data_IF_819358328519
#
_entry.id   IF_819358328519
#
_cell.length_a   1.000
_cell.length_b   1.000
_cell.length_c   1.000
_cell.angle_alpha   90.00
_cell.angle_beta   90.00
_cell.angle_gamma   90.00
#
_symmetry.space_group_name_H-M   'P 1'
#
loop_
_entity.id
_entity.type
_entity.pdbx_description
1 polymer ?
#
# COMPACT_ATOMS: atom_id res chain seq x y z
N UNK A 1 7.84 -32.64 -27.59
CA UNK A 1 8.61 -32.28 -26.88
C UNK A 1 9.47 -33.06 -26.19
N UNK A 2 8.71 -34.45 -25.29
CA UNK A 2 9.10 -34.87 -24.69
C UNK A 2 9.85 -36.27 -25.32
N UNK A 3 9.71 -36.35 -26.34
CA UNK A 3 10.39 -37.47 -27.92
C UNK A 3 11.40 -36.57 -28.06
N UNK A 4 11.40 -35.22 -28.89
CA UNK A 4 12.22 -34.76 -28.98
C UNK A 4 13.99 -34.38 -28.08
N UNK A 5 13.17 -34.40 -26.40
CA UNK A 5 14.64 -34.04 -25.59
C UNK A 5 15.31 -35.59 -25.68
N UNK A 6 14.19 -36.71 -25.46
CA UNK A 6 14.68 -37.98 -25.29
C UNK A 6 15.66 -38.22 -26.43
N UNK A 7 15.45 -38.05 -27.41
CA UNK A 7 15.98 -38.60 -28.62
C UNK A 7 17.24 -37.77 -28.45
N UNK A 8 17.26 -36.40 -28.45
CA UNK A 8 18.56 -35.28 -28.04
C UNK A 8 19.24 -35.52 -26.86
N UNK A 9 19.22 -36.09 -26.21
CA UNK A 9 19.75 -36.14 -24.90
C UNK A 9 19.80 -35.41 -23.92
N UNK A 10 18.89 -34.17 -24.14
CA UNK A 10 18.63 -33.01 -23.19
C UNK A 10 18.34 -32.98 -21.94
N UNK A 11 18.27 -32.45 -21.06
CA UNK A 11 17.65 -31.90 -19.64
C UNK A 11 16.61 -30.09 -20.27
N UNK A 12 15.87 -30.41 -19.30
CA UNK A 12 14.60 -29.65 -19.86
C UNK A 12 15.16 -27.88 -19.98
N UNK A 13 16.30 -27.60 -19.08
CA UNK A 13 16.69 -26.59 -18.95
C UNK A 13 17.79 -26.31 -20.65
N UNK A 14 18.36 -27.04 -20.45
CA UNK A 14 19.06 -27.34 -22.21
C UNK A 14 18.31 -27.28 -23.38
N UNK A 15 17.18 -27.72 -23.17
CA UNK A 15 15.61 -27.31 -24.26
C UNK A 15 14.79 -26.03 -23.84
N UNK A 16 14.79 -25.58 -23.20
CA UNK A 16 14.71 -24.31 -22.64
C UNK A 16 15.60 -23.00 -23.11
N UNK A 17 17.11 -23.58 -23.46
CA UNK A 17 17.59 -22.18 -23.87
C UNK A 17 17.59 -22.68 -25.08
N UNK A 18 17.69 -23.38 -25.86
CA UNK A 18 18.09 -24.02 -27.54
C UNK A 18 16.87 -22.95 -28.08
N UNK A 19 15.65 -23.14 -27.22
CA UNK A 19 14.13 -22.81 -27.41
C UNK A 19 13.66 -21.07 -27.74
N UNK A 20 14.78 -20.26 -26.41
CA UNK A 20 14.55 -19.13 -26.27
C UNK A 20 13.60 -18.60 -25.28
N UNK A 21 13.42 -19.90 -24.56
CA UNK A 21 12.26 -19.74 -23.72
C UNK A 21 12.23 -20.40 -22.31
N UNK A 22 11.71 -19.92 -21.07
CA UNK A 22 11.91 -20.30 -19.81
C UNK A 22 11.33 -21.87 -19.59
N UNK A 23 12.32 -22.11 -18.62
CA UNK A 23 12.12 -23.55 -18.22
C UNK A 23 10.55 -23.90 -17.82
N UNK A 24 10.22 -23.13 -16.79
CA UNK A 24 8.11 -23.29 -16.82
C UNK A 24 7.50 -23.14 -18.10
N UNK A 25 7.92 -22.80 -18.86
CA UNK A 25 7.35 -22.72 -20.53
C UNK A 25 7.08 -23.97 -21.09
N UNK A 26 8.60 -24.44 -20.83
CA UNK A 26 8.93 -25.90 -21.29
C UNK A 26 8.27 -26.97 -20.61
N UNK A 27 8.53 -26.92 -18.97
CA UNK A 27 7.13 -27.62 -18.60
C UNK A 27 6.42 -27.59 -18.76
N UNK A 28 5.25 -26.82 -19.21
CA UNK A 28 4.09 -26.51 -19.34
C UNK A 28 3.38 -27.33 -20.75
N UNK A 29 4.78 -27.28 -21.73
CA UNK A 29 4.07 -27.79 -22.63
C UNK A 29 4.61 -29.12 -22.97
N UNK A 30 5.35 -29.79 -22.07
CA UNK A 30 5.82 -31.08 -21.54
C UNK A 30 4.40 -32.11 -21.05
N UNK A 31 3.62 -30.81 -19.88
CA UNK A 31 2.32 -31.03 -19.16
C UNK A 31 1.39 -31.01 -20.19
N UNK A 32 1.37 -30.63 -21.75
CA UNK A 32 0.17 -30.43 -22.60
C UNK A 32 -0.85 -29.40 -21.98
N UNK A 33 -0.54 -28.30 -20.74
CA UNK A 33 -1.12 -27.19 -20.04
C UNK A 33 -1.89 -26.30 -21.21
N UNK A 34 -0.39 -26.11 -22.53
CA UNK A 34 -0.25 -24.85 -23.16
C UNK A 34 0.51 -26.02 -24.66
N UNK A 35 0.04 -25.18 -25.57
CA UNK A 35 0.66 -25.15 -27.33
C UNK A 35 1.73 -24.72 -27.61
N UNK A 36 2.56 -24.52 -28.29
CA UNK A 36 4.22 -23.54 -28.38
C UNK A 36 3.21 -23.15 -28.99
N UNK A 37 3.89 -21.43 -28.93
CA UNK A 37 3.28 -20.19 -29.86
C UNK A 37 4.45 -20.53 -30.98
N UNK A 38 3.90 -19.55 -31.81
CA UNK A 38 4.14 -19.61 -33.65
C UNK A 38 5.98 -19.56 -33.54
N UNK A 39 6.30 -18.57 -32.89
CA UNK A 39 7.98 -18.32 -32.64
C UNK A 39 8.48 -19.30 -32.12
N UNK A 40 8.16 -20.34 -31.44
CA UNK A 40 9.02 -21.39 -31.26
C UNK A 40 8.57 -22.72 -31.53
N UNK A 41 7.97 -22.61 -32.80
CA UNK A 41 7.06 -23.56 -33.39
C UNK A 41 8.09 -24.25 -34.10
N UNK A 42 9.22 -23.36 -35.45
CA UNK A 42 9.97 -23.55 -35.96
C UNK A 42 11.14 -23.92 -35.32
N UNK A 43 11.44 -23.39 -34.79
CA UNK A 43 12.44 -24.43 -33.60
C UNK A 43 12.48 -25.74 -32.68
N UNK A 44 11.19 -25.69 -32.89
CA UNK A 44 10.81 -27.04 -32.64
C UNK A 44 10.49 -28.11 -33.55
N UNK A 45 10.21 -27.39 -34.62
CA UNK A 45 10.69 -28.67 -36.20
C UNK A 45 11.55 -29.05 -36.76
N UNK A 46 12.69 -27.85 -36.64
CA UNK A 46 14.22 -28.13 -36.63
C UNK A 46 14.81 -28.82 -35.70
N UNK A 47 14.77 -28.92 -34.00
CA UNK A 47 15.03 -29.79 -33.46
C UNK A 47 14.52 -31.10 -33.76
N UNK A 48 12.64 -31.53 -33.98
CA UNK A 48 12.56 -32.83 -34.35
C UNK A 48 13.24 -32.91 -35.36
N UNK A 49 13.17 -32.28 -36.73
CA UNK A 49 13.90 -32.63 -37.86
C UNK A 49 15.06 -33.58 -37.62
N UNK A 50 16.09 -32.62 -36.37
CA UNK A 50 17.51 -33.28 -35.72
C UNK A 50 17.51 -34.32 -34.99
N UNK A 51 16.21 -34.28 -34.46
CA UNK A 51 15.84 -35.61 -33.86
C UNK A 51 15.19 -36.63 -34.26
N UNK A 52 15.02 -37.21 -35.52
CA UNK A 52 14.77 -37.67 -36.49
C UNK A 52 13.24 -38.24 -36.43
N UNK A 53 12.24 -36.92 -35.64
CA UNK A 53 11.03 -37.00 -34.99
C UNK A 53 10.02 -36.68 -36.57
N UNK A 54 9.58 -37.11 -37.09
CA UNK A 54 8.52 -36.45 -37.86
C UNK A 54 7.42 -36.26 -37.00
N UNK A 55 6.83 -34.84 -37.17
CA UNK A 55 6.09 -34.25 -36.72
C UNK A 55 4.93 -33.71 -37.58
N UNK A 56 3.84 -34.64 -37.89
CA UNK A 56 2.88 -34.10 -39.09
C UNK A 56 2.08 -32.76 -39.07
N UNK A 57 1.84 -32.14 -40.24
CA UNK A 57 1.22 -30.86 -40.26
C UNK A 57 0.20 -30.09 -39.82
N UNK A 58 -0.60 -30.86 -39.16
CA UNK A 58 -1.94 -30.83 -38.73
C UNK A 58 -2.27 -30.40 -36.98
N UNK A 59 -2.21 -29.47 -36.81
CA UNK A 59 -2.54 -28.75 -35.51
C UNK A 59 -3.14 -27.37 -36.43
N UNK A 60 -4.65 -27.10 -36.33
CA UNK A 60 -5.83 -26.05 -36.65
C UNK A 60 -4.86 -25.11 -35.77
N UNK A 61 -5.24 -23.84 -36.78
CA UNK A 61 -5.38 -22.18 -36.72
C UNK A 61 -6.19 -21.83 -36.01
N UNK A 62 -6.21 -21.36 -34.64
CA UNK A 62 -7.66 -20.25 -34.59
C UNK A 62 -7.36 -18.67 -34.71
N UNK A 63 -7.71 -18.17 -35.98
CA UNK A 63 -7.37 -16.83 -35.95
C UNK A 63 -8.40 -15.70 -35.19
N UNK A 64 -7.74 -14.80 -34.22
CA UNK A 64 -7.98 -14.05 -33.82
C UNK A 64 -7.54 -12.95 -33.74
N UNK A 65 -7.80 -11.98 -34.30
CA UNK A 65 -7.09 -10.60 -34.45
C UNK A 65 -7.11 -9.48 -33.00
N UNK A 66 -5.74 -9.57 -32.74
CA UNK A 66 -5.39 -8.52 -32.20
C UNK A 66 -4.48 -7.71 -32.12
N UNK A 67 -4.93 -6.27 -32.33
CA UNK A 67 -4.21 -4.78 -32.71
C UNK A 67 -2.88 -5.16 -32.27
N UNK A 68 -1.59 -4.33 -32.57
CA UNK A 68 -0.58 -4.23 -32.69
C UNK A 68 -0.35 -3.70 -31.60
N UNK A 69 -0.29 -3.83 -30.05
CA UNK A 69 0.60 -2.89 -29.11
C UNK A 69 1.95 -3.46 -29.47
N UNK A 70 3.01 -2.50 -29.44
CA UNK A 70 4.08 -2.36 -29.20
C UNK A 70 4.15 -2.93 -27.96
N UNK A 71 4.69 -4.52 -27.31
CA UNK A 71 5.11 -4.54 -26.05
C UNK A 71 6.95 -3.99 -25.67
N UNK A 72 6.83 -3.40 -25.04
CA UNK A 72 7.85 -2.30 -24.52
C UNK A 72 8.72 -3.85 -24.12
N UNK A 73 9.71 -3.73 -24.09
CA UNK A 73 10.69 -4.89 -23.16
C UNK A 73 10.64 -4.31 -21.80
N UNK A 74 10.37 -5.28 -20.72
CA UNK A 74 10.35 -5.25 -19.70
C UNK A 74 11.03 -4.17 -18.61
N UNK A 75 11.00 -3.12 -18.31
CA UNK A 75 11.35 -2.34 -17.23
C UNK A 75 11.95 -3.41 -16.14
N UNK A 76 12.86 -2.64 -15.08
CA UNK A 76 12.68 -3.11 -14.25
C UNK A 76 11.87 -2.75 -12.86
N UNK A 77 11.45 -3.59 -12.07
CA UNK A 77 10.19 -3.17 -11.34
C UNK A 77 9.67 -1.98 -11.10
N UNK A 78 8.43 -1.58 -11.95
CA UNK A 78 8.23 -0.20 -12.41
C UNK A 78 7.79 0.37 -10.86
N UNK A 79 8.16 1.67 -10.39
CA UNK A 79 7.46 2.20 -9.49
C UNK A 79 5.89 2.12 -9.66
N UNK A 80 5.61 1.33 -7.95
CA UNK A 80 4.14 1.49 -7.77
C UNK A 80 3.58 2.73 -8.42
N UNK A 81 2.28 2.33 -9.60
CA UNK A 81 1.54 2.86 -9.93
C UNK A 81 0.67 3.84 -9.06
N UNK A 82 0.77 5.26 -8.85
CA UNK A 82 -0.52 5.93 -8.46
C UNK A 82 -1.59 5.93 -8.52
N UNK A 83 -1.95 5.30 -9.79
CA UNK A 83 -3.20 5.31 -10.31
C UNK A 83 -4.79 4.20 -9.65
N UNK A 84 -3.87 3.04 -8.93
CA UNK A 84 -4.44 2.50 -8.11
C UNK A 84 -5.31 3.12 -6.52
N UNK A 85 -3.99 4.08 -5.99
CA UNK A 85 -3.90 4.69 -5.02
C UNK A 85 -5.50 6.01 -5.17
N UNK A 86 -5.36 6.65 -6.17
CA UNK A 86 -6.01 7.77 -6.24
C UNK A 86 -7.83 6.79 -6.59
N UNK A 87 -7.98 5.71 -7.29
CA UNK A 87 -9.26 5.63 -8.04
C UNK A 87 -9.48 4.73 -6.66
N UNK A 88 -8.56 4.02 -5.38
CA UNK A 88 -8.96 4.19 -4.07
C UNK A 88 -9.86 5.36 -3.40
N UNK A 89 -9.26 6.25 -3.39
CA UNK A 89 -9.37 7.53 -2.44
C UNK A 89 -10.88 8.05 -3.06
N UNK A 90 -10.95 8.15 -4.60
CA UNK A 90 -12.04 8.48 -5.21
C UNK A 90 -13.15 7.59 -5.57
N UNK A 91 -13.30 6.01 -5.10
CA UNK A 91 -14.34 5.39 -4.98
C UNK A 91 -14.43 5.06 -3.51
N UNK A 92 -13.77 5.71 -2.45
CA UNK A 92 -14.50 6.20 -1.35
C UNK A 92 -15.13 7.54 -1.21
N UNK A 93 -14.62 8.17 -1.78
CA UNK A 93 -14.80 9.39 -1.86
C UNK A 93 -16.55 9.80 -2.78
N UNK A 94 -16.65 8.65 -4.12
CA UNK A 94 -17.75 8.49 -4.47
C UNK A 94 -18.44 7.60 -3.61
N UNK A 95 -18.69 6.60 -3.12
CA UNK A 95 -19.21 6.05 -2.34
C UNK A 95 -19.96 6.86 -0.89
N UNK A 96 -19.87 7.80 -1.04
CA UNK A 96 -20.17 8.74 0.19
C UNK A 96 -20.83 10.25 -0.50
N UNK A 97 -20.68 10.41 -1.86
CA UNK A 97 -20.87 11.23 -2.23
C UNK A 97 -22.58 11.46 -2.70
N UNK A 98 -23.40 12.80 -2.17
CA UNK A 98 -24.70 12.87 -1.77
C UNK A 98 -25.24 13.66 -0.55
N UNK A 99 -24.47 13.44 0.41
CA UNK A 99 -24.86 14.58 1.68
C UNK A 99 -24.54 16.11 2.07
N UNK A 100 -25.15 16.59 2.58
CA UNK A 100 -25.01 17.88 2.82
C UNK A 100 -23.19 18.31 2.85
N UNK A 101 -22.52 17.79 3.47
CA UNK A 101 -20.83 17.65 3.59
C UNK A 101 -20.27 17.40 3.20
N UNK A 102 -20.34 16.57 1.41
CA UNK A 102 -18.93 16.13 1.21
C UNK A 102 -17.39 17.02 1.02
N UNK A 103 -17.50 18.06 1.30
CA UNK A 103 -15.96 18.84 1.73
C UNK A 103 -15.73 18.26 3.02
N UNK A 104 -16.09 17.64 4.08
CA UNK A 104 -15.66 16.98 5.83
C UNK A 104 -15.58 16.21 5.45
N UNK A 105 -15.86 15.20 4.58
CA UNK A 105 -15.33 13.76 4.44
C UNK A 105 -14.09 13.64 4.07
N UNK A 106 -13.17 14.78 3.87
CA UNK A 106 -11.83 14.84 3.85
C UNK A 106 -11.27 14.59 5.06
N UNK A 107 -11.68 15.08 6.36
CA UNK A 107 -10.74 14.78 7.20
C UNK A 107 -11.41 13.69 7.94
N UNK A 108 -12.25 12.74 7.66
CA UNK A 108 -12.49 11.18 8.19
C UNK A 108 -11.69 10.42 6.76
N UNK A 109 -11.83 10.54 5.44
CA UNK A 109 -10.87 9.66 4.98
C UNK A 109 -9.64 9.51 5.21
N UNK A 110 -8.57 10.70 5.23
CA UNK A 110 -7.17 10.51 5.80
C UNK A 110 -7.36 9.96 7.19
N UNK A 111 -7.33 9.89 8.26
CA UNK A 111 -7.69 9.17 9.23
C UNK A 111 -7.58 7.58 9.30
N UNK A 112 -8.67 7.63 8.42
CA UNK A 112 -9.30 6.11 7.77
C UNK A 112 -7.92 5.48 7.08
N UNK A 113 -7.89 6.19 6.47
CA UNK A 113 -6.22 5.65 5.66
C UNK A 113 -5.36 5.55 6.45
N UNK A 114 -5.11 6.64 6.87
CA UNK A 114 -3.56 6.38 8.34
C UNK A 114 -3.99 4.79 9.12
N UNK A 115 -5.41 4.57 9.50
CA UNK A 115 -5.40 3.47 10.13
C UNK A 115 -5.58 1.97 9.53
N UNK A 116 -5.96 2.12 8.14
CA UNK A 116 -5.37 1.17 7.39
C UNK A 116 -4.17 0.44 7.39
N UNK A 117 -3.32 1.58 7.00
CA UNK A 117 -1.97 1.61 6.74
C UNK A 117 -1.06 1.03 8.10
N UNK A 118 -1.45 1.54 9.22
CA UNK A 118 -1.05 0.78 10.32
C UNK A 118 -1.09 -0.28 10.41
N UNK A 119 -2.68 -0.81 10.33
CA UNK A 119 -2.73 -2.23 10.07
C UNK A 119 -2.22 -3.13 9.32
N UNK A 120 -2.23 -3.01 7.88
CA UNK A 120 -1.25 -3.35 7.08
C UNK A 120 -0.01 -3.74 7.30
N UNK A 121 0.45 -2.54 7.49
CA UNK A 121 2.15 -2.61 8.37
C UNK A 121 2.60 -3.63 9.25
N UNK A 122 1.26 -3.71 10.34
CA UNK A 122 1.69 -4.13 11.53
C UNK A 122 1.29 -5.93 10.99
N UNK A 123 0.52 -6.02 9.93
CA UNK A 123 0.37 -7.46 9.23
C UNK A 123 1.75 -8.22 8.89
N UNK A 124 2.62 -6.97 7.83
CA UNK A 124 4.01 -7.09 7.61
C UNK A 124 4.76 -7.25 8.74
N UNK A 125 4.47 -7.14 9.71
CA UNK A 125 5.53 -6.99 11.00
C UNK A 125 5.23 -8.55 11.38
N UNK A 126 4.11 -8.61 11.45
CA UNK A 126 3.91 -9.89 12.58
C UNK A 126 4.23 -11.28 11.35
N UNK A 127 4.50 -10.94 10.61
CA UNK A 127 4.78 -12.13 9.17
C UNK A 127 6.02 -11.92 9.17
N UNK A 128 7.11 -10.84 9.30
CA UNK A 128 8.21 -11.09 9.18
C UNK A 128 8.65 -11.81 10.66
N UNK A 129 7.76 -11.80 11.99
CA UNK A 129 8.15 -12.23 13.25
C UNK A 129 8.37 -13.53 13.18
N UNK A 130 7.34 -14.07 12.48
CA UNK A 130 6.90 -15.64 11.83
C UNK A 130 7.81 -16.02 11.51
N UNK A 131 8.40 -15.54 10.44
CA UNK A 131 9.42 -16.06 9.24
C UNK A 131 10.24 -16.08 10.46
N UNK A 132 11.06 -15.31 11.22
CA UNK A 132 12.11 -15.31 11.72
C UNK A 132 12.09 -16.32 13.26
N UNK A 133 10.50 -16.24 13.77
CA UNK A 133 10.54 -17.48 15.35
C UNK A 133 9.62 -18.64 14.67
N UNK A 134 9.34 -19.06 13.68
CA UNK A 134 8.74 -20.08 13.38
C UNK A 134 6.84 -19.86 12.86
N UNK A 135 6.31 -19.44 13.54
CA UNK A 135 4.50 -19.61 12.85
C UNK A 135 3.94 -18.62 13.61
N UNK A 136 2.67 -17.98 13.48
CA UNK A 136 1.81 -16.94 13.31
C UNK A 136 1.59 -16.76 14.78
N UNK A 137 1.01 -18.00 15.65
CA UNK A 137 1.01 -17.23 16.72
C UNK A 137 1.82 -17.17 17.75
N UNK A 138 3.04 -17.60 17.89
CA UNK A 138 4.32 -17.67 18.29
C UNK A 138 4.73 -16.06 18.16
N UNK A 139 4.56 -15.17 16.85
CA UNK A 139 4.87 -14.32 16.34
C UNK A 139 3.94 -13.17 16.93
N UNK A 140 2.30 -13.07 17.52
CA UNK A 140 1.30 -12.57 17.75
C UNK A 140 1.61 -12.64 19.19
N UNK A 141 1.99 -13.82 20.06
CA UNK A 141 2.57 -13.88 21.20
C UNK A 141 3.80 -13.29 21.91
N UNK A 142 4.85 -13.01 20.95
CA UNK A 142 5.91 -11.98 21.09
C UNK A 142 5.66 -10.44 20.51
N UNK A 143 5.07 -10.18 19.65
CA UNK A 143 4.36 -9.15 19.71
C UNK A 143 3.36 -8.57 20.83
N UNK A 144 2.75 -9.29 21.31
CA UNK A 144 2.02 -8.72 22.47
C UNK A 144 2.85 -8.61 23.69
N UNK A 145 3.78 -9.47 24.18
CA UNK A 145 5.15 -9.66 25.33
C UNK A 145 6.15 -8.37 24.75
N UNK A 146 6.37 -8.03 23.92
CA UNK A 146 7.38 -7.29 23.58
C UNK A 146 7.59 -6.54 22.36
N UNK A 147 6.92 -5.60 22.45
CA UNK A 147 6.83 -4.28 21.84
C UNK A 147 8.07 -3.63 21.24
N UNK A 148 8.94 -3.96 21.48
CA UNK A 148 10.75 -3.09 21.33
C UNK A 148 11.03 -4.00 19.71
N UNK A 149 10.22 -5.04 19.64
CA UNK A 149 10.64 -5.63 17.93
C UNK A 149 9.81 -5.42 17.15
N UNK A 150 9.18 -4.23 17.46
CA UNK A 150 7.95 -4.13 16.53
C UNK A 150 8.54 -2.43 15.84
N UNK A 151 7.65 -1.63 15.38
CA UNK A 151 7.72 -0.11 14.85
C UNK A 151 6.93 0.45 15.73
N UNK A 152 5.55 -0.19 15.76
CA UNK A 152 4.73 0.63 16.59
C UNK A 152 3.99 -0.70 16.92
N UNK A 153 2.54 -0.57 18.24
CA UNK A 153 1.96 -2.19 18.56
C UNK A 153 0.85 -1.77 17.83
N UNK A 154 0.16 -2.60 17.76
CA UNK A 154 -1.65 -2.54 17.32
C UNK A 154 -2.32 -3.69 17.93
N UNK A 155 -3.29 -3.22 18.73
CA UNK A 155 -3.96 -3.39 19.57
C UNK A 155 -4.95 -4.62 18.84
N UNK A 156 -5.29 -5.46 19.03
CA UNK A 156 -6.15 -6.80 18.37
C UNK A 156 -7.54 -6.22 18.18
N UNK A 157 -7.98 -5.25 18.79
CA UNK A 157 -9.56 -4.61 18.73
C UNK A 157 -9.64 -3.49 17.67
N UNK A 158 -7.87 -2.84 17.40
CA UNK A 158 -7.77 -1.63 16.43
C UNK A 158 -7.38 -2.37 14.83
N UNK A 159 -7.31 -3.52 15.15
CA UNK A 159 -6.78 -4.46 13.78
C UNK A 159 -7.81 -4.03 13.05
N UNK A 160 -7.29 -3.73 11.42
CA UNK A 160 -8.65 -3.47 10.58
C UNK A 160 -9.76 -5.03 9.92
N UNK A 161 -8.67 -5.79 10.26
CA UNK A 161 -9.53 -6.91 10.01
C UNK A 161 -10.76 -7.35 10.99
N UNK A 162 -10.65 -6.98 12.25
CA UNK A 162 -12.13 -6.28 13.26
C UNK A 162 -13.12 -5.36 13.05
N UNK A 163 -11.90 -4.32 12.68
CA UNK A 163 -12.77 -3.14 12.46
C UNK A 163 -14.25 -3.24 11.06
N UNK A 164 -13.40 -3.80 9.87
CA UNK A 164 -13.95 -3.98 8.84
C UNK A 164 -15.07 -5.16 8.81
N UNK A 165 -15.25 -5.97 10.33
CA UNK A 165 -15.99 -7.08 10.68
C UNK A 165 -15.89 -8.59 9.61
N UNK A 166 -14.36 -8.37 9.38
CA UNK A 166 -14.13 -9.63 8.54
C UNK A 166 -13.61 -10.67 9.48
N UNK A 167 -12.67 -10.28 10.66
CA UNK A 167 -12.34 -11.23 11.73
C UNK A 167 -13.32 -10.73 13.09
N UNK A 168 -13.69 -12.00 13.99
CA UNK A 168 -14.47 -11.38 14.75
C UNK A 168 -13.45 -11.64 16.21
N UNK A 169 -13.77 -10.25 16.97
CA UNK A 169 -13.47 -10.14 18.02
C UNK A 169 -14.20 -10.30 19.64
N UNK A 170 -13.55 -10.83 20.52
CA UNK A 170 -13.95 -11.23 21.79
C UNK A 170 -14.20 -9.64 22.43
N UNK A 171 -15.15 -8.90 22.54
CA UNK A 171 -15.03 -7.85 23.66
C UNK A 171 -15.13 -7.67 24.58
N UNK A 172 -14.06 -7.42 25.53
CA UNK A 172 -13.52 -7.24 27.25
C UNK A 172 -15.10 -7.17 27.48
N UNK A 173 -15.42 -7.17 29.14
CA UNK A 173 -16.77 -6.55 29.84
C UNK A 173 -15.71 -5.05 30.49
N UNK A 174 -16.09 -4.45 30.72
CA UNK A 174 -16.12 -2.57 31.75
C UNK A 174 -15.80 -3.85 33.29
N UNK A 175 -15.29 -2.55 34.22
CA UNK A 175 -15.35 -2.95 35.23
C UNK A 175 -16.97 -3.29 35.81
N UNK A 176 -17.92 -2.85 35.40
CA UNK A 176 -19.28 -2.64 35.96
C UNK A 176 -20.22 -4.11 34.73
N UNK A 177 -19.18 -4.51 34.08
CA UNK A 177 -19.72 -6.21 33.51
C UNK A 177 -20.79 -5.54 32.59
N UNK A 178 -20.52 -4.81 31.85
CA UNK A 178 -21.42 -4.33 30.86
C UNK A 178 -20.27 -4.84 29.25
N UNK A 179 -21.33 -4.82 28.41
CA UNK A 179 -19.97 -4.95 27.30
C UNK A 179 -18.94 -4.13 26.67
N UNK A 180 -17.96 -3.71 26.08
CA UNK A 180 -17.26 -2.88 25.69
C UNK A 180 -17.86 -2.92 23.98
N UNK A 181 -18.03 -3.66 23.70
CA UNK A 181 -18.58 -3.70 21.98
C UNK A 181 -19.29 -2.54 21.37
N UNK A 182 -18.49 -1.78 20.47
CA UNK A 182 -19.39 -0.66 20.26
C UNK A 182 -20.73 -1.11 19.56
N UNK A 183 -21.54 0.58 19.70
CA UNK A 183 -22.53 -0.30 19.04
C UNK A 183 -22.81 0.18 17.67
N UNK A 184 -21.70 1.04 16.80
CA UNK A 184 -21.70 1.41 15.36
C UNK A 184 -20.29 1.75 15.07
N UNK A 185 -20.26 1.13 13.38
CA UNK A 185 -18.84 1.86 13.11
C UNK A 185 -17.85 3.29 13.67
N UNK A 186 -18.72 4.25 14.10
CA UNK A 186 -17.92 5.50 14.27
C UNK A 186 -17.75 5.23 15.42
N UNK A 187 -17.96 4.53 16.90
CA UNK A 187 -17.38 4.31 17.71
C UNK A 187 -16.56 3.16 17.94
N UNK A 188 -16.37 2.33 16.95
CA UNK A 188 -15.54 1.18 16.58
C UNK A 188 -14.51 2.13 16.18
N UNK A 189 -14.24 2.98 15.26
CA UNK A 189 -13.34 3.36 14.38
C UNK A 189 -12.52 4.50 15.74
N UNK A 190 -13.38 5.00 16.49
CA UNK A 190 -13.09 6.32 17.58
C UNK A 190 -12.42 5.26 18.61
N UNK A 191 -12.99 3.95 18.81
CA UNK A 191 -11.92 3.25 20.16
C UNK A 191 -10.88 2.57 19.54
N UNK A 192 -10.37 2.24 18.09
CA UNK A 192 -9.25 1.70 17.41
C UNK A 192 -8.47 2.58 17.20
N UNK A 193 -8.62 4.04 16.98
CA UNK A 193 -7.84 5.15 17.01
C UNK A 193 -7.13 5.58 18.30
N UNK A 194 -7.80 5.50 19.45
CA UNK A 194 -7.70 5.53 20.78
C UNK A 194 -6.70 4.60 21.50
N UNK A 195 -7.14 3.43 21.16
CA UNK A 195 -6.36 1.82 21.58
C UNK A 195 -4.96 2.33 21.02
N UNK A 196 -4.82 2.31 19.59
CA UNK A 196 -3.60 2.92 19.20
C UNK A 196 -2.82 3.14 20.11
N UNK A 197 -3.26 5.35 19.65
CA UNK A 197 -2.48 6.20 20.44
C UNK A 197 -2.53 5.73 21.84
N UNK A 198 -3.12 5.02 22.61
CA UNK A 198 -2.39 4.66 24.05
C UNK A 198 -1.26 3.61 24.00
N UNK A 199 -1.01 2.69 23.12
CA UNK A 199 0.16 1.87 23.36
C UNK A 199 1.10 2.90 22.26
N UNK A 200 1.05 3.61 21.69
CA UNK A 200 1.89 4.77 20.77
C UNK A 200 1.73 5.82 21.15
N UNK A 201 2.34 6.85 22.34
CA UNK A 201 2.22 8.24 22.36
C UNK A 201 2.81 9.12 21.39
N UNK A 202 3.98 8.47 20.72
CA UNK A 202 4.09 9.41 19.46
C UNK A 202 3.39 9.75 18.57
N UNK A 203 2.40 8.79 18.28
CA UNK A 203 1.03 8.94 17.76
C UNK A 203 -0.48 10.15 17.98
N UNK A 204 -0.23 10.65 19.54
CA UNK A 204 -1.13 11.46 19.67
C UNK A 204 -0.87 12.63 19.04
N UNK A 205 -2.29 13.24 18.69
CA UNK A 205 -2.47 14.55 17.98
C UNK A 205 -2.49 14.15 16.76
N UNK A 206 -2.10 13.36 16.30
CA UNK A 206 -2.11 12.51 14.58
C UNK A 206 -2.50 12.25 14.00
N UNK A 207 -3.40 10.63 14.33
CA UNK A 207 -4.40 9.94 14.44
C UNK A 207 -5.71 9.88 15.08
N UNK A 208 -5.64 10.86 16.18
CA UNK A 208 -7.01 10.73 17.25
C UNK A 208 -7.50 12.29 17.29
N UNK A 209 -7.49 13.01 16.09
CA UNK A 209 -8.11 14.33 16.01
C UNK A 209 -9.46 14.35 15.28
N UNK A 210 -9.97 13.24 14.67
CA UNK A 210 -11.17 12.83 14.48
C UNK A 210 -12.03 11.82 15.73
N UNK A 211 -13.21 12.20 16.22
CA UNK A 211 -13.79 11.32 16.53
C UNK A 211 -15.47 11.32 15.48
N UNK A 212 -15.26 10.08 15.17
CA UNK A 212 -15.76 9.38 14.35
C UNK A 212 -17.57 9.10 14.76
N UNK A 213 -17.59 8.99 16.30
CA UNK A 213 -18.48 8.88 16.96
C UNK A 213 -19.57 10.38 17.47
N UNK A 214 -18.70 11.48 16.96
CA UNK A 214 -19.26 13.08 17.22
C UNK A 214 -20.57 13.33 17.20
N UNK A 215 -21.50 13.90 18.18
CA UNK A 215 -22.50 14.16 17.78
C UNK A 215 -22.96 15.38 17.96
N UNK A 216 -23.92 16.23 17.33
CA UNK A 216 -24.29 17.39 17.27
C UNK A 216 -25.43 17.41 17.38
N UNK A 217 -26.36 17.94 18.27
CA UNK A 217 -27.57 17.97 18.98
C UNK A 217 -28.40 16.64 18.61
N UNK A 218 -27.93 15.59 19.20
CA UNK A 218 -28.29 14.40 19.14
C UNK A 218 -28.13 13.17 18.07
N UNK A 219 -27.72 13.98 16.50
CA UNK A 219 -26.91 13.32 15.27
C UNK A 219 -26.05 13.38 15.26
N UNK A 220 -25.30 12.13 14.61
CA UNK A 220 -24.10 11.70 14.51
C UNK A 220 -23.57 12.41 13.66
N UNK A 221 -22.47 13.17 13.40
CA UNK A 221 -21.92 14.42 12.50
C UNK A 221 -21.47 13.30 11.14
N UNK A 222 -21.54 12.17 11.42
CA UNK A 222 -20.89 11.04 9.96
C UNK A 222 -21.99 10.20 9.99
N UNK A 223 -22.40 9.56 9.36
CA UNK A 223 -23.97 8.99 9.13
C UNK A 223 -22.58 7.41 9.04
N UNK A 224 -22.73 6.62 9.34
CA UNK A 224 -22.15 5.42 10.37
C UNK A 224 -22.20 4.40 9.46
N UNK A 225 -23.42 4.42 8.40
CA UNK A 225 -23.68 3.61 7.05
C UNK A 225 -22.73 4.71 5.85
N UNK A 226 -22.70 5.10 6.14
CA UNK A 226 -21.43 5.68 4.77
C UNK A 226 -19.72 5.71 5.26
N UNK A 227 -19.62 5.46 6.69
CA UNK A 227 -18.39 4.83 7.26
C UNK A 227 -17.94 3.60 6.80
N UNK A 228 -19.20 2.63 6.97
CA UNK A 228 -18.95 1.56 7.05
C UNK A 228 -18.88 1.17 5.46
N UNK A 229 -19.21 1.87 4.55
CA UNK A 229 -18.91 2.12 2.76
C UNK A 229 -17.64 2.16 2.50
N UNK A 230 -16.85 3.16 2.98
CA UNK A 230 -15.48 3.34 3.21
C UNK A 230 -14.70 2.27 3.48
N UNK A 231 -14.69 2.17 4.31
CA UNK A 231 -14.14 1.21 5.04
C UNK A 231 -14.56 -0.14 4.47
N UNK A 232 -15.45 -0.33 4.08
CA UNK A 232 -15.68 -1.46 2.50
C UNK A 232 -14.80 -1.55 1.81
N UNK A 233 -14.89 -0.34 1.20
CA UNK A 233 -14.56 0.43 -0.31
C UNK A 233 -12.25 -0.17 0.16
N UNK A 234 -11.75 0.40 0.94
CA UNK A 234 -10.64 0.67 1.32
C UNK A 234 -10.50 -1.08 2.53
N UNK A 235 -11.22 -2.21 2.38
CA UNK A 235 -10.85 -4.03 2.53
C UNK A 235 -11.19 -3.92 0.89
N UNK A 236 -11.18 -4.07 0.20
CA UNK A 236 -10.56 -4.51 -1.13
C UNK A 236 -9.45 -5.03 -1.28
N UNK A 237 -8.96 -6.25 -1.83
CA UNK A 237 -7.98 -7.33 -1.86
C UNK A 237 -6.64 -6.10 -2.57
N UNK A 238 -7.32 -5.58 -3.53
CA UNK A 238 -6.03 -4.98 -4.23
C UNK A 238 -5.17 -3.55 -3.50
N UNK A 239 -6.13 -3.30 -2.30
CA UNK A 239 -6.35 -1.81 -1.67
C UNK A 239 -4.99 -2.05 -0.21
N UNK A 240 -4.12 -2.87 -0.25
CA UNK A 240 -3.00 -3.37 0.93
C UNK A 240 -2.30 -2.46 0.91
N UNK A 241 -2.24 -1.96 1.60
CA UNK A 241 -1.01 -1.14 1.98
C UNK A 241 0.26 -1.15 3.00
N UNK A 242 0.59 -2.12 3.47
CA UNK A 242 1.89 -2.61 3.66
C UNK A 242 2.96 -1.68 3.47
N UNK A 243 3.99 -2.00 3.60
CA UNK A 243 5.76 -1.56 3.34
C UNK A 243 6.10 -1.71 1.84
N UNK A 244 5.76 -3.03 1.20
CA UNK A 244 6.02 -3.52 0.11
C UNK A 244 4.95 -2.75 -0.95
N UNK A 245 3.83 -2.30 -0.58
CA UNK A 245 2.50 -2.30 -1.42
C UNK A 245 2.92 -0.88 -1.90
N UNK A 246 2.97 -0.18 -1.06
CA UNK A 246 3.45 1.57 -1.43
C UNK A 246 4.32 2.22 -0.97
N UNK A 247 4.70 3.21 -1.61
CA UNK A 247 6.02 3.90 -1.50
C UNK A 247 6.01 4.70 0.17
N UNK A 248 7.33 5.23 0.33
CA UNK A 248 7.22 5.24 1.67
C UNK A 248 6.25 6.93 1.82
N UNK A 249 6.17 7.73 0.75
CA UNK A 249 5.66 8.93 0.28
C UNK A 249 4.02 8.70 0.30
N UNK A 250 3.61 7.82 0.65
CA UNK A 250 2.21 7.19 0.03
C UNK A 250 1.05 8.31 0.85
N UNK A 251 1.03 8.42 1.60
CA UNK A 251 0.54 8.99 2.73
C UNK A 251 0.00 10.78 2.68
N UNK A 252 1.67 11.07 2.42
CA UNK A 252 1.73 12.20 1.78
C UNK A 252 0.45 12.83 0.17
N UNK A 253 0.98 11.95 -0.29
CA UNK A 253 0.36 11.85 -1.85
C UNK A 253 -1.31 11.41 -1.62
N UNK A 254 -1.63 10.89 -1.04
CA UNK A 254 -3.03 10.37 -0.61
C UNK A 254 -3.50 12.06 -0.41
N UNK A 255 -2.76 12.69 0.36
CA UNK A 255 -3.58 13.68 0.87
C UNK A 255 -3.67 14.49 -0.11
N UNK A 256 -2.44 15.04 -0.65
CA UNK A 256 -1.94 15.99 -1.23
C UNK A 256 -3.58 15.70 -2.34
N UNK A 257 -3.63 14.50 -3.01
CA UNK A 257 -4.84 14.00 -3.99
C UNK A 257 -6.27 14.47 -3.34
N UNK A 258 -6.05 14.05 -2.27
CA UNK A 258 -7.67 14.96 -2.10
C UNK A 258 -8.03 15.97 -1.19
N UNK A 259 -6.86 16.65 -1.29
CA UNK A 259 -7.39 17.90 -0.96
C UNK A 259 -7.42 19.05 -2.86
N UNK A 260 -6.23 18.45 -3.84
CA UNK A 260 -6.83 18.70 -4.17
C UNK A 260 -8.37 18.39 -5.20
N UNK A 261 -8.52 17.13 -4.72
CA UNK A 261 -9.97 17.06 -5.64
C UNK A 261 -10.91 17.81 -5.29
N UNK A 262 -11.15 17.90 -3.43
CA UNK A 262 -11.60 18.86 -2.88
C UNK A 262 -12.20 20.29 -3.25
N UNK A 263 -10.82 20.62 -3.51
CA UNK A 263 -10.47 21.93 -4.00
C UNK A 263 -10.96 22.86 -5.12
N UNK A 264 -10.53 21.65 -6.31
CA UNK A 264 -11.16 21.32 -7.68
C UNK A 264 -12.98 21.52 -7.68
N UNK A 265 -13.44 21.40 -6.27
CA UNK A 265 -14.84 21.68 -6.22
C UNK A 265 -15.66 22.50 -5.75
N UNK A 266 -14.52 23.11 -4.82
CA UNK A 266 -15.03 24.35 -4.17
C UNK A 266 -14.40 26.45 -5.38
N UNK A 267 -13.98 25.84 -6.32
CA UNK A 267 -13.69 26.85 -6.97
C UNK A 267 -12.25 28.02 -6.09
N UNK A 268 -11.65 27.29 -5.39
CA UNK A 268 -10.19 27.96 -4.63
C UNK A 268 -8.87 27.30 -5.74
N UNK A 269 -8.01 28.11 -6.12
CA UNK A 269 -7.00 27.36 -6.87
C UNK A 269 -6.03 26.63 -5.71
N UNK A 270 -6.14 25.37 -5.89
CA UNK A 270 -5.12 24.59 -5.32
C UNK A 270 -3.45 24.40 -5.37
N UNK A 271 -3.30 25.64 -6.20
CA UNK A 271 -1.71 25.37 -6.74
C UNK A 271 -0.80 26.60 -5.46
N UNK A 272 -1.26 27.09 -4.63
CA UNK A 272 -1.38 28.00 -3.17
C UNK A 272 -0.53 27.09 -2.36
N UNK A 273 -1.01 25.75 -2.20
CA UNK A 273 -0.03 24.60 -1.11
C UNK A 273 0.30 23.46 -1.20
N UNK A 274 0.80 23.44 -2.43
CA UNK A 274 2.07 22.40 -2.80
C UNK A 274 2.74 22.40 -3.73
N UNK A 275 4.05 21.98 -3.39
CA UNK A 275 5.14 21.91 -4.05
C UNK A 275 5.27 20.51 -5.33
N UNK A 276 4.68 20.37 -6.81
CA UNK A 276 4.72 19.15 -7.50
C UNK A 276 5.83 18.52 -7.46
N UNK A 277 5.28 17.09 -7.62
CA UNK A 277 6.72 16.31 -6.84
C UNK A 277 7.58 15.88 -7.70
N UNK A 278 8.02 16.43 -8.79
CA UNK A 278 9.10 16.11 -9.81
C UNK A 278 9.87 17.29 -9.40
N UNK A 279 9.49 18.64 -8.88
CA UNK A 279 10.17 19.51 -8.34
C UNK A 279 10.90 19.23 -7.06
N UNK A 280 10.14 18.64 -5.83
CA UNK A 280 9.94 18.40 -4.81
C UNK A 280 11.39 17.20 -4.85
N UNK A 281 11.69 16.36 -5.69
CA UNK A 281 12.48 15.57 -5.90
C UNK A 281 13.87 15.89 -6.52
N UNK A 282 13.37 17.35 -7.85
CA UNK A 282 14.86 18.01 -8.27
C UNK A 282 15.28 18.79 -7.18
N UNK A 283 14.84 19.36 -6.30
CA UNK A 283 16.14 20.11 -4.86
C UNK A 283 16.16 19.38 -4.34
N UNK A 284 15.20 18.26 -3.84
CA UNK A 284 16.23 17.20 -2.59
C UNK A 284 17.64 16.81 -3.44
N UNK A 285 17.27 16.59 -4.79
CA UNK A 285 18.76 15.85 -5.90
C UNK A 285 19.35 17.16 -6.24
N UNK A 286 19.21 18.65 -5.44
CA UNK A 286 19.99 19.25 -5.81
C UNK A 286 21.09 19.43 -4.26
N UNK A 287 20.25 19.24 -3.12
CA UNK A 287 20.54 19.55 -2.16
C UNK A 287 21.58 18.61 -1.30
N UNK A 288 21.43 17.14 -2.42
CA UNK A 288 22.45 16.03 -1.68
C UNK A 288 22.53 15.60 -0.48
N UNK A 289 21.15 15.63 0.41
CA UNK A 289 21.24 15.77 2.33
C UNK A 289 22.16 14.29 2.23
N UNK A 290 23.04 14.62 3.65
CA UNK A 290 24.21 13.29 4.13
C UNK A 290 23.12 12.76 4.85
N UNK A 291 23.33 10.99 5.76
CA UNK A 291 22.82 10.72 6.62
C UNK A 291 23.03 11.76 7.84
N UNK A 292 22.26 11.94 8.79
CA UNK A 292 22.25 12.38 10.27
C UNK A 292 22.47 13.87 9.99
N UNK A 293 22.53 14.48 9.21
CA UNK A 293 22.33 16.27 8.76
C UNK A 293 20.82 16.71 9.23
N UNK A 294 21.00 17.98 9.05
CA UNK A 294 19.77 18.29 10.01
C UNK A 294 19.24 19.38 8.62
N UNK A 295 17.46 19.17 8.38
CA UNK A 295 17.11 19.59 7.34
C UNK A 295 15.80 20.39 8.04
N UNK A 296 15.60 22.17 7.59
CA UNK A 296 14.62 22.22 8.16
C UNK A 296 13.68 23.08 7.22
N UNK A 297 12.93 22.72 7.16
CA UNK A 297 11.42 23.99 6.11
C UNK A 297 10.60 24.69 6.98
N UNK A 298 10.66 25.91 6.97
CA UNK A 298 10.06 26.48 7.75
C UNK A 298 8.30 26.97 7.09
N UNK A 299 7.81 26.40 6.23
CA UNK A 299 6.77 26.24 5.20
C UNK A 299 6.28 24.95 4.55
N UNK A 300 6.49 23.81 5.66
CA UNK A 300 6.53 22.57 5.19
C UNK A 300 5.24 22.47 4.43
N UNK A 301 4.13 22.94 5.08
CA UNK A 301 2.71 22.36 4.69
C UNK A 301 2.67 21.04 4.99
N UNK A 302 2.16 19.78 3.75
CA UNK A 302 2.25 18.30 4.37
C UNK A 302 3.81 17.76 4.45
N UNK A 303 4.95 18.50 4.93
CA UNK A 303 6.03 17.67 4.98
C UNK A 303 6.63 17.26 3.79
N UNK A 304 6.26 17.35 2.58
CA UNK A 304 6.36 16.50 1.56
C UNK A 304 7.76 16.59 1.02
N UNK A 305 8.16 17.99 1.31
CA UNK A 305 9.83 18.24 0.69
C UNK A 305 10.29 17.50 1.79
N UNK A 306 10.28 17.58 2.88
CA UNK A 306 11.11 17.00 4.33
C UNK A 306 11.06 15.03 3.63
N UNK A 307 10.41 14.59 3.58
CA UNK A 307 10.01 13.34 3.13
C UNK A 307 10.83 12.95 2.05
N UNK A 308 10.86 13.87 0.93
CA UNK A 308 11.65 13.37 -0.52
C UNK A 308 13.62 13.49 0.27
N UNK A 309 13.50 14.16 0.91
CA UNK A 309 14.73 14.52 0.99
C UNK A 309 15.84 13.30 2.26
N UNK A 310 14.39 12.74 3.08
CA UNK A 310 14.82 11.59 3.52
C UNK A 310 14.70 10.02 2.57
N UNK A 311 13.87 10.42 1.44
CA UNK A 311 14.19 9.24 0.12
C UNK A 311 15.68 9.58 -0.78
N UNK A 312 15.99 10.96 -1.12
CA UNK A 312 17.11 10.96 -1.65
C UNK A 312 18.19 10.32 -0.72
N UNK A 313 18.19 11.01 0.27
CA UNK A 313 19.65 10.64 1.04
C UNK A 313 19.83 8.94 1.30
N UNK A 314 18.28 8.58 1.36
CA UNK A 314 18.58 6.54 1.07
C UNK A 314 18.92 6.08 -0.09
N UNK A 315 18.80 7.23 -1.25
CA UNK A 315 19.48 6.63 -2.55
C UNK A 315 20.50 6.46 -2.35
N UNK A 316 20.86 8.13 -2.29
CA UNK A 316 22.27 8.84 -2.01
C UNK A 316 23.30 7.63 -1.37
N UNK A 317 22.89 7.12 -0.15
CA UNK A 317 23.60 6.27 0.81
C UNK A 317 22.73 5.13 1.37
N UNK A 318 23.04 4.09 0.38
CA UNK A 318 21.86 3.26 1.13
C UNK A 318 22.18 1.99 2.05
N UNK A 319 23.95 2.64 2.33
CA UNK A 319 24.17 1.40 3.33
C UNK A 319 23.63 2.37 4.73
N UNK A 320 23.98 3.30 4.92
CA UNK A 320 23.59 3.84 5.84
C UNK A 320 22.10 3.69 6.33
N UNK A 321 22.08 3.29 7.89
CA UNK A 321 20.82 3.18 9.05
C UNK A 321 20.51 4.27 9.46
N UNK A 322 21.30 5.43 9.42
CA UNK A 322 21.03 6.85 10.32
C UNK A 322 20.36 7.79 9.03
N UNK A 323 19.03 8.10 9.55
CA UNK A 323 17.87 8.99 9.12
C UNK A 323 18.58 10.56 9.34
N UNK A 324 18.06 11.09 8.44
CA UNK A 324 18.20 12.78 8.28
C UNK A 324 16.93 12.84 9.61
N UNK A 325 17.94 14.63 10.48
CA UNK A 325 17.17 15.35 11.34
C UNK A 325 16.37 16.10 10.38
N UNK A 326 14.81 15.47 10.43
CA UNK A 326 13.81 16.59 9.84
C UNK A 326 13.13 17.44 11.07
N UNK A 327 12.82 18.85 10.43
CA UNK A 327 12.11 19.88 11.22
C UNK A 327 11.40 20.68 10.02
N UNK A 328 10.70 20.60 10.75
CA UNK A 328 8.89 21.92 9.57
C UNK A 328 8.31 22.56 10.35
N UNK A 329 8.16 23.58 10.06
CA UNK A 329 7.15 24.20 10.89
C UNK A 329 5.67 24.83 10.14
N UNK A 330 4.81 25.04 10.11
CA UNK A 330 3.67 25.10 9.20
C UNK A 330 2.60 26.50 9.95
N UNK A 331 2.45 27.23 9.43
CA UNK A 331 1.54 28.15 9.62
C UNK A 331 -0.18 27.77 10.31
N UNK A 332 -0.48 26.82 8.94
CA UNK A 332 -1.89 26.28 9.10
C UNK A 332 -1.41 25.08 9.92
N UNK A 333 -2.53 25.20 10.99
CA UNK A 333 -2.50 23.44 11.77
C UNK A 333 -3.20 22.50 10.83
N UNK A 334 -3.99 22.37 10.20
CA UNK A 334 -4.49 21.82 9.24
C UNK A 334 -4.22 20.79 8.72
N UNK A 335 -2.50 21.79 8.23
CA UNK A 335 -1.89 20.65 6.98
C UNK A 335 -0.34 20.33 7.88
N UNK A 336 -0.11 20.65 8.86
CA UNK A 336 0.91 20.35 9.60
C UNK A 336 0.71 18.81 10.47
N UNK A 337 0.26 18.33 9.61
CA UNK A 337 -0.96 17.21 11.44
C UNK A 337 0.00 15.79 10.30
N UNK A 338 1.38 15.72 9.91
CA UNK A 338 2.07 14.54 9.69
C UNK A 338 3.66 14.26 10.90
N UNK A 339 3.31 13.57 12.12
CA UNK A 339 4.17 13.56 13.15
C UNK A 339 5.58 14.65 13.22
N UNK A 340 5.80 15.84 13.28
CA UNK A 340 6.61 16.07 15.03
C UNK A 340 6.40 17.48 15.44
N UNK A 341 5.87 17.95 16.56
CA UNK A 341 6.32 19.13 17.35
C UNK A 341 5.27 19.13 18.45
N UNK A 342 5.98 18.80 19.64
CA UNK A 342 5.22 18.96 21.20
C UNK A 342 6.30 20.94 20.89
N UNK A 343 5.30 21.41 21.50
CA UNK A 343 5.97 22.81 22.47
C UNK A 343 6.12 22.53 23.82
N UNK A 344 7.00 22.94 24.23
CA UNK A 344 6.87 23.05 25.28
C UNK A 344 8.68 24.44 25.33
N UNK A 345 8.52 25.14 26.61
CA UNK A 345 9.03 26.76 26.29
C UNK A 345 11.08 25.91 26.75
#
# INVERSE_FOLDING_TARGET
MRAIRSALDLTQEQLADRLGVSFATVNRWEGGANKPQKAARETILTLAAEAGIDVGADAEVSDGAADITRRRRGAPAGAPSTKSMEQMLWDAACSIRGEKDAPKFKDYLLPLLFLKRLSDVFDDEITRLSEEYGDLQTALEIAESDHSLLRFYMPPEARWAVISGRDNFEWPLDKDGKSTRPKDIGEHLTKAVRAVVKQNPDLAGVIDVVDFAAERNGERDVNPAKLRLVVETFSGPRYRLGLADVQPDFLGRAYEYLLRKFAEGSGQSAGEFFTPTEVGFLMAHIMRPRPGEECHDYACGSAGLLVKLQLVARELDPTSKVPLKLYGQELQAESCRSPDERDHP
#
